data_IF_165510598890
#
_entry.id   IF_165510598890
#
_cell.length_a   1.000
_cell.length_b   1.000
_cell.length_c   1.000
_cell.angle_alpha   90.00
_cell.angle_beta   90.00
_cell.angle_gamma   90.00
#
_symmetry.space_group_name_H-M   'P 1'
#
loop_
_entity.id
_entity.type
_entity.pdbx_description
1 polymer ?
#
# COMPACT_ATOMS: atom_id res chain seq x y z
N UNK A 1 18.33 -5.24 -21.04
CA UNK A 1 17.57 -4.86 -19.08
C UNK A 1 19.15 -5.07 -18.03
N UNK A 2 18.57 -4.44 -17.23
CA UNK A 2 19.32 -4.71 -15.80
C UNK A 2 18.93 -5.13 -14.71
N UNK A 3 19.93 -5.79 -13.82
CA UNK A 3 19.59 -6.32 -12.84
C UNK A 3 19.47 -4.84 -12.08
N UNK A 4 18.51 -5.27 -10.84
CA UNK A 4 18.25 -3.61 -10.00
C UNK A 4 19.10 -4.34 -8.38
N UNK A 5 19.68 -3.79 -7.87
CA UNK A 5 19.98 -2.97 -6.75
C UNK A 5 19.11 -2.29 -5.83
N UNK A 6 18.86 -2.67 -5.23
CA UNK A 6 17.61 -2.22 -4.15
C UNK A 6 17.30 -1.83 -2.58
N UNK A 7 17.18 -0.71 -2.45
CA UNK A 7 17.41 -0.27 -1.22
C UNK A 7 16.05 -0.60 -0.21
N UNK A 8 16.44 -0.90 0.78
CA UNK A 8 15.91 -1.52 2.11
C UNK A 8 15.46 -0.63 2.96
N UNK A 9 14.15 -0.31 3.19
CA UNK A 9 14.14 0.66 4.55
C UNK A 9 13.95 -0.38 5.94
N UNK A 10 14.84 0.43 6.87
CA UNK A 10 15.03 -0.29 8.28
C UNK A 10 13.81 0.33 9.17
N UNK A 11 12.71 0.80 8.81
CA UNK A 11 11.70 1.36 9.58
C UNK A 11 11.11 0.35 10.81
N UNK A 12 11.57 1.10 12.77
CA UNK A 12 11.02 0.19 13.26
C UNK A 12 9.94 -0.71 13.67
N UNK A 13 9.18 -0.42 11.93
CA UNK A 13 7.96 -1.77 12.37
C UNK A 13 7.68 -3.18 11.28
N UNK A 14 9.19 -2.84 10.79
CA UNK A 14 9.78 -3.73 10.06
C UNK A 14 9.97 -5.42 10.42
N UNK A 15 9.40 -6.18 9.95
CA UNK A 15 9.68 -7.60 10.40
C UNK A 15 11.40 -7.74 10.56
N UNK A 16 12.19 -8.20 11.36
CA UNK A 16 13.79 -8.85 11.29
C UNK A 16 13.84 -10.12 10.40
N UNK A 17 12.99 -10.93 10.10
CA UNK A 17 12.95 -12.08 9.66
C UNK A 17 12.19 -12.64 8.14
N UNK A 18 11.51 -11.38 7.86
CA UNK A 18 10.50 -12.12 6.81
C UNK A 18 11.07 -11.97 5.56
N UNK A 19 11.99 -10.87 5.33
CA UNK A 19 12.91 -11.17 3.68
C UNK A 19 14.16 -11.95 3.90
N UNK A 20 14.55 -12.37 4.87
CA UNK A 20 15.61 -13.29 5.28
C UNK A 20 14.81 -14.76 4.72
N UNK A 21 13.80 -14.80 5.22
CA UNK A 21 13.10 -16.39 5.44
C UNK A 21 12.63 -16.31 3.99
N UNK A 22 11.88 -15.37 3.55
CA UNK A 22 11.43 -15.49 1.94
C UNK A 22 12.35 -15.62 0.93
N UNK A 23 13.74 -15.12 0.69
CA UNK A 23 14.83 -13.81 -0.35
C UNK A 23 15.91 -14.66 0.30
N UNK A 24 16.70 -15.07 1.71
CA UNK A 24 17.40 -15.02 1.65
C UNK A 24 19.15 -13.94 1.87
N UNK A 25 17.64 -12.88 1.86
CA UNK A 25 18.78 -11.53 2.52
C UNK A 25 19.12 -11.49 3.67
N UNK A 26 20.65 -11.32 3.59
CA UNK A 26 21.27 -11.38 5.04
C UNK A 26 20.90 -9.93 5.79
N UNK A 27 20.71 -10.55 7.28
CA UNK A 27 20.71 -9.57 8.42
C UNK A 27 21.30 -9.86 9.52
N UNK A 28 22.79 -9.23 9.36
CA UNK A 28 23.59 -10.24 10.40
C UNK A 28 23.38 -9.52 11.66
N UNK A 29 22.94 -8.14 11.49
CA UNK A 29 22.59 -6.78 12.19
C UNK A 29 21.70 -6.71 13.44
N UNK A 30 20.43 -7.90 12.43
CA UNK A 30 19.32 -8.10 13.30
C UNK A 30 18.14 -6.93 13.16
N UNK A 31 18.46 -6.06 12.38
CA UNK A 31 17.79 -4.56 12.07
C UNK A 31 16.40 -5.27 11.51
N UNK A 32 15.23 -4.65 11.91
CA UNK A 32 14.05 -4.47 11.46
C UNK A 32 14.36 -4.36 9.69
N UNK A 33 13.46 -5.12 9.01
CA UNK A 33 13.30 -4.66 7.69
C UNK A 33 11.87 -4.65 6.80
N UNK A 34 11.40 -3.15 6.66
CA UNK A 34 10.05 -2.82 6.67
C UNK A 34 10.12 -3.01 4.96
N UNK A 35 10.43 -2.22 4.61
CA UNK A 35 10.37 -2.11 3.06
C UNK A 35 11.39 -2.04 1.91
N UNK A 36 11.37 -3.26 1.09
CA UNK A 36 12.62 -3.57 0.09
C UNK A 36 11.83 -2.01 -1.21
N UNK A 37 12.34 -1.41 -1.55
CA UNK A 37 12.15 -0.71 -2.50
C UNK A 37 12.79 -1.06 -4.31
N UNK A 38 12.22 -1.14 -5.19
CA UNK A 38 12.62 -1.39 -6.32
C UNK A 38 11.94 0.00 -7.24
N UNK A 39 12.51 1.02 -7.64
CA UNK A 39 12.31 2.01 -8.78
C UNK A 39 13.38 2.97 -8.70
N UNK A 40 12.98 4.45 -9.05
CA UNK A 40 13.20 5.58 -9.13
C UNK A 40 13.00 6.79 -7.90
N UNK A 41 12.49 6.35 -7.27
CA UNK A 41 12.21 7.25 -5.88
C UNK A 41 12.83 8.39 -5.47
N UNK A 42 13.20 9.93 -5.39
CA UNK A 42 14.11 10.35 -5.42
C UNK A 42 15.27 10.30 -3.84
N UNK A 43 14.21 9.82 -2.76
CA UNK A 43 14.84 9.61 -1.77
C UNK A 43 15.74 8.73 -1.56
N UNK A 44 15.57 7.33 -2.62
CA UNK A 44 16.41 5.83 -2.28
C UNK A 44 15.96 5.26 -3.56
N UNK A 45 16.69 5.49 -4.89
CA UNK A 45 16.82 5.19 -5.81
C UNK A 45 16.95 3.29 -5.69
N UNK A 46 16.46 2.44 -6.59
CA UNK A 46 17.67 1.44 -6.75
C UNK A 46 18.49 1.82 -7.60
N UNK A 47 19.62 1.22 -7.62
CA UNK A 47 20.36 1.37 -8.93
C UNK A 47 21.26 0.22 -9.85
N UNK A 48 21.57 0.43 -10.95
CA UNK A 48 21.72 -0.26 -11.90
C UNK A 48 23.67 -0.72 -12.07
N UNK A 49 23.95 -1.44 -12.56
CA UNK A 49 25.13 -1.54 -13.12
C UNK A 49 25.07 -0.84 -14.98
N UNK A 50 26.01 0.11 -15.39
CA UNK A 50 25.98 0.65 -16.29
C UNK A 50 27.66 0.81 -17.01
N UNK A 51 28.20 -0.39 -17.36
CA UNK A 51 29.59 -0.29 -17.93
C UNK A 51 30.21 -0.65 -16.31
N UNK A 52 30.31 -1.36 -15.92
CA UNK A 52 30.77 -1.85 -14.49
C UNK A 52 30.37 -1.03 -13.48
N UNK A 53 29.78 0.49 -13.61
CA UNK A 53 29.42 1.49 -13.12
C UNK A 53 28.08 1.35 -12.07
N UNK A 54 28.10 1.50 -10.94
CA UNK A 54 26.75 1.30 -10.24
C UNK A 54 26.21 3.27 -10.56
N UNK A 55 25.25 3.13 -11.56
CA UNK A 55 24.19 4.38 -11.37
C UNK A 55 22.87 4.48 -10.51
N UNK A 56 22.22 5.68 -9.99
CA UNK A 56 20.84 5.21 -10.00
C UNK A 56 19.23 5.33 -11.06
N UNK A 57 19.10 4.46 -11.04
CA UNK A 57 17.80 4.68 -11.90
C UNK A 57 17.43 5.36 -12.14
N UNK A 58 17.04 6.56 -11.72
CA UNK A 58 16.56 7.83 -11.40
C UNK A 58 17.16 8.59 -12.88
N UNK A 59 18.84 8.26 -12.43
CA UNK A 59 19.32 9.11 -13.28
C UNK A 59 19.51 8.48 -14.64
N UNK A 60 19.85 7.38 -14.81
CA UNK A 60 19.24 6.62 -15.93
C UNK A 60 18.56 7.09 -16.43
N UNK A 61 17.40 6.86 -15.87
CA UNK A 61 15.66 7.32 -16.69
C UNK A 61 16.05 9.00 -17.15
N UNK A 62 16.40 9.65 -16.10
CA UNK A 62 16.21 11.09 -16.72
C UNK A 62 17.61 11.41 -18.08
N UNK A 63 18.31 10.47 -18.42
CA UNK A 63 19.25 10.97 -19.18
C UNK A 63 18.75 11.00 -20.74
N UNK A 64 17.76 9.85 -20.71
CA UNK A 64 16.91 9.14 -21.89
C UNK A 64 15.50 8.85 -21.85
N UNK A 65 14.75 9.98 -21.21
CA UNK A 65 13.15 9.63 -20.55
C UNK A 65 12.24 8.79 -21.67
N UNK A 66 12.61 9.24 -22.77
CA UNK A 66 11.40 8.63 -23.98
C UNK A 66 12.12 7.45 -24.34
N UNK A 67 13.60 6.71 -24.01
CA UNK A 67 13.95 5.70 -24.46
C UNK A 67 13.55 4.45 -23.64
N UNK A 68 13.72 5.13 -22.23
CA UNK A 68 13.71 4.41 -21.00
C UNK A 68 12.32 4.30 -20.81
N UNK A 69 11.42 5.35 -20.64
CA UNK A 69 9.48 4.91 -19.93
C UNK A 69 9.17 4.60 -21.14
N UNK A 70 9.38 5.11 -22.32
CA UNK A 70 8.37 5.10 -23.53
C UNK A 70 7.90 6.18 -23.70
N UNK A 71 7.54 6.46 -24.78
CA UNK A 71 6.88 8.39 -25.23
C UNK A 71 5.66 8.46 -24.37
N UNK A 72 5.00 7.85 -24.16
CA UNK A 72 3.65 8.52 -23.60
C UNK A 72 3.48 8.40 -21.99
N UNK A 73 4.38 7.65 -20.98
CA UNK A 73 4.54 7.83 -20.06
C UNK A 73 5.53 9.07 -19.72
N UNK A 74 6.86 8.81 -20.44
CA UNK A 74 7.61 10.82 -20.77
C UNK A 74 6.84 11.80 -21.09
N UNK A 75 5.79 11.29 -21.29
CA UNK A 75 5.28 12.77 -21.86
C UNK A 75 3.50 12.80 -20.68
N UNK A 76 3.39 12.02 -20.58
CA UNK A 76 2.38 12.22 -19.42
C UNK A 76 2.92 12.54 -17.52
N UNK A 77 3.51 11.72 -17.26
CA UNK A 77 4.65 11.43 -15.86
C UNK A 77 5.95 12.47 -16.15
N UNK A 78 6.78 12.60 -16.46
CA UNK A 78 8.08 12.93 -16.55
C UNK A 78 9.08 12.15 -16.17
N UNK A 79 8.93 11.05 -15.57
CA UNK A 79 9.47 10.43 -14.10
C UNK A 79 8.95 8.74 -14.34
N UNK A 80 9.48 7.79 -13.66
CA UNK A 80 8.37 6.80 -13.24
C UNK A 80 7.57 6.81 -12.34
N UNK A 81 6.39 6.66 -13.13
CA UNK A 81 5.30 7.08 -12.77
C UNK A 81 5.04 6.32 -11.08
N UNK A 82 5.63 5.43 -10.69
CA UNK A 82 5.04 4.30 -9.44
C UNK A 82 6.36 3.87 -9.06
N UNK A 83 6.60 3.25 -8.12
CA UNK A 83 7.65 2.84 -6.94
C UNK A 83 6.85 1.56 -6.43
N UNK A 84 7.19 0.37 -6.52
CA UNK A 84 7.12 -0.92 -6.25
C UNK A 84 7.88 -1.25 -5.30
N UNK A 85 7.14 -2.02 -4.43
CA UNK A 85 7.82 -2.52 -2.65
C UNK A 85 7.72 -4.09 -2.77
N UNK A 86 8.63 -4.73 -1.56
CA UNK A 86 8.07 -5.73 -0.73
C UNK A 86 8.27 -4.96 0.59
N UNK A 87 6.64 -5.33 1.08
CA UNK A 87 5.99 -4.33 2.14
C UNK A 87 6.00 -5.81 3.38
N UNK A 88 7.09 -5.83 4.71
CA UNK A 88 6.97 -6.41 5.34
C UNK A 88 6.41 -6.36 7.02
N UNK A 89 5.09 -5.78 6.77
CA UNK A 89 4.65 -5.30 8.29
C UNK A 89 4.60 -6.47 9.60
N UNK A 90 5.30 -6.26 10.52
CA UNK A 90 5.38 -6.62 11.93
C UNK A 90 4.49 -6.41 12.89
N UNK A 91 4.33 -5.21 12.43
CA UNK A 91 3.72 -4.39 13.47
C UNK A 91 2.58 -3.49 13.04
N UNK A 92 1.28 -3.21 13.46
CA UNK A 92 0.11 -2.57 13.11
C UNK A 92 0.11 -1.24 12.26
N UNK A 93 0.20 -1.14 11.03
CA UNK A 93 0.64 0.55 10.83
C UNK A 93 -0.52 1.68 10.93
N UNK A 94 -0.11 2.29 10.43
CA UNK A 94 -1.13 3.78 10.90
C UNK A 94 -2.62 3.63 9.97
N UNK A 95 -3.63 4.03 10.48
CA UNK A 95 -4.50 4.12 9.56
C UNK A 95 -4.25 5.28 8.86
N UNK A 96 -4.82 4.96 7.20
CA UNK A 96 -4.19 6.51 5.89
C UNK A 96 -5.75 6.36 5.30
N UNK A 97 -5.81 7.32 5.10
CA UNK A 97 -6.55 8.19 4.18
C UNK A 97 -5.85 8.89 2.77
N UNK A 98 -6.20 8.60 1.33
CA UNK A 98 -5.49 9.39 0.14
C UNK A 98 -6.50 10.56 0.06
N UNK A 99 -5.89 11.51 -0.32
CA UNK A 99 -6.63 12.49 -1.01
C UNK A 99 -6.57 11.96 -2.31
N UNK A 100 -8.21 12.34 -2.94
CA UNK A 100 -7.99 12.20 -4.77
C UNK A 100 -7.12 13.37 -4.80
N UNK A 101 -7.01 13.33 -6.51
CA UNK A 101 -6.00 14.32 -7.30
C UNK A 101 -6.35 15.25 -6.99
N UNK A 102 -7.61 16.13 -7.07
CA UNK A 102 -8.17 17.33 -7.28
C UNK A 102 -7.60 18.37 -5.45
N UNK A 103 -8.21 17.00 -4.85
CA UNK A 103 -7.81 17.91 -3.34
C UNK A 103 -6.33 17.92 -2.94
N UNK A 104 -5.29 16.91 -3.62
CA UNK A 104 -3.90 17.01 -3.59
C UNK A 104 -3.62 17.89 -4.47
N UNK A 105 -3.51 18.67 -5.31
CA UNK A 105 -3.42 19.45 -6.20
C UNK A 105 -4.14 20.83 -4.87
N UNK A 106 -5.04 20.95 -4.88
CA UNK A 106 -5.55 22.10 -4.19
C UNK A 106 -4.81 21.93 -2.67
N UNK A 107 -4.98 21.19 -1.91
CA UNK A 107 -4.04 20.81 -0.27
C UNK A 107 -2.66 21.31 -0.42
N UNK A 108 -2.05 20.91 -1.56
CA UNK A 108 -0.58 21.03 -1.71
C UNK A 108 -0.54 22.69 -2.42
N UNK A 109 -1.17 23.49 -2.87
CA UNK A 109 -1.26 24.72 -3.19
C UNK A 109 -1.71 25.36 -1.99
N UNK A 110 -2.10 25.10 -1.25
CA UNK A 110 -3.02 25.50 0.39
C UNK A 110 -1.41 25.48 1.25
N UNK A 111 -1.22 24.74 1.39
CA UNK A 111 -0.38 24.88 2.67
C UNK A 111 1.32 25.57 1.64
N UNK A 112 1.69 25.31 0.65
CA UNK A 112 2.57 26.15 0.13
C UNK A 112 2.53 27.59 0.14
N UNK A 113 1.50 28.17 -0.17
CA UNK A 113 0.96 29.55 0.13
C UNK A 113 0.98 29.77 1.50
N UNK A 114 0.99 29.02 2.24
CA UNK A 114 0.92 29.52 3.84
C UNK A 114 2.74 29.25 3.98
N UNK A 115 3.65 28.91 3.09
CA UNK A 115 4.79 28.25 3.75
C UNK A 115 4.84 27.89 4.79
N UNK A 116 4.12 26.61 4.92
CA UNK A 116 4.02 25.63 6.00
C UNK A 116 5.50 24.19 5.41
N UNK A 117 6.55 24.11 5.84
CA UNK A 117 7.63 23.13 5.69
C UNK A 117 7.31 21.98 4.97
N UNK A 118 7.90 21.34 4.29
CA UNK A 118 7.76 19.75 3.72
C UNK A 118 7.59 19.06 4.81
N UNK A 119 8.54 19.38 6.15
CA UNK A 119 8.78 18.59 7.15
C UNK A 119 8.29 18.68 8.63
N UNK A 120 7.17 19.48 8.02
CA UNK A 120 6.61 19.90 9.41
C UNK A 120 5.31 19.35 9.78
N UNK A 121 5.09 18.79 11.16
CA UNK A 121 4.03 17.86 11.83
C UNK A 121 2.84 18.17 11.17
N UNK A 122 2.40 19.28 10.58
CA UNK A 122 0.78 19.91 10.12
C UNK A 122 0.99 19.49 8.22
N UNK A 123 2.66 19.32 7.73
CA UNK A 123 2.02 18.94 6.50
C UNK A 123 1.50 18.07 6.17
N UNK A 124 0.16 18.20 5.52
CA UNK A 124 -0.83 16.78 5.49
C UNK A 124 -0.41 16.67 3.46
N UNK A 125 0.56 17.58 2.67
CA UNK A 125 0.05 17.66 1.44
C UNK A 125 1.57 17.50 0.71
N UNK A 126 2.77 16.59 0.41
CA UNK A 126 3.92 17.32 0.25
C UNK A 126 3.94 16.73 -1.41
N UNK A 127 3.20 16.55 -2.18
CA UNK A 127 3.18 16.47 -3.70
C UNK A 127 1.39 16.76 -4.45
N UNK A 128 1.41 17.46 -5.93
CA UNK A 128 0.18 17.60 -5.73
C UNK A 128 -0.57 16.24 -6.75
N UNK A 129 -0.27 15.02 -6.16
CA UNK A 129 -0.78 13.49 -6.74
C UNK A 129 -1.34 13.21 -5.92
N UNK A 130 -2.43 12.40 -6.50
CA UNK A 130 -3.18 11.37 -5.74
C UNK A 130 -1.96 9.62 -5.39
N UNK A 131 -2.59 9.17 -4.18
CA UNK A 131 -1.77 7.87 -4.09
C UNK A 131 -2.83 6.36 -4.31
N UNK A 132 -2.82 6.05 -5.24
CA UNK A 132 -3.22 5.07 -5.68
C UNK A 132 -2.39 3.82 -5.37
N UNK A 133 -2.74 2.66 -4.86
CA UNK A 133 -2.52 1.52 -4.27
C UNK A 133 -2.46 0.37 -4.50
N UNK A 134 -1.68 -0.87 -4.59
CA UNK A 134 -2.47 -2.14 -5.18
C UNK A 134 -1.21 -2.66 -3.85
N UNK A 135 -2.39 -3.76 -3.12
CA UNK A 135 -1.70 -4.53 -2.07
C UNK A 135 -1.57 -6.13 -2.77
N UNK A 136 -0.88 -6.56 -3.08
CA UNK A 136 -1.28 -8.05 -3.33
C UNK A 136 -0.03 -9.34 -2.45
N UNK A 137 -0.74 -9.84 -1.53
CA UNK A 137 -0.42 -10.98 -0.60
C UNK A 137 1.06 -11.69 -1.09
N UNK A 138 2.15 -11.92 -0.44
CA UNK A 138 3.43 -12.76 -0.38
C UNK A 138 3.01 -13.84 0.58
N UNK A 139 2.59 -13.33 1.63
CA UNK A 139 1.87 -14.28 3.02
C UNK A 139 0.73 -13.88 3.20
N UNK A 140 0.11 -14.48 4.22
CA UNK A 140 -1.34 -14.41 4.92
C UNK A 140 -0.99 -13.21 5.01
N UNK A 141 -2.24 -11.77 4.66
CA UNK A 141 -1.77 -10.45 4.93
C UNK A 141 -2.88 -9.67 5.34
N UNK A 142 -3.04 -9.49 6.75
CA UNK A 142 -3.83 -8.99 7.49
C UNK A 142 -4.29 -7.40 7.64
N UNK A 143 -5.53 -6.65 7.05
CA UNK A 143 -5.18 -5.33 6.67
C UNK A 143 -6.67 -4.58 7.35
N UNK A 144 -7.35 -3.53 7.37
CA UNK A 144 -8.79 -2.86 7.34
C UNK A 144 -8.40 -1.79 5.57
N UNK A 145 -9.70 -2.31 5.32
CA UNK A 145 -9.62 -1.34 4.07
C UNK A 145 -11.36 -1.00 3.62
N UNK A 146 -11.61 0.54 3.76
CA UNK A 146 -12.77 0.55 3.11
C UNK A 146 -14.15 0.56 4.65
N UNK A 147 -15.32 1.31 4.74
CA UNK A 147 -16.21 1.37 5.99
C UNK A 147 -17.14 -0.11 5.51
N UNK A 148 -17.59 -0.99 6.86
CA UNK A 148 -18.40 -1.97 6.80
C UNK A 148 -19.45 -1.54 6.01
N UNK A 149 -20.68 -2.42 6.16
CA UNK A 149 -22.18 -2.09 5.70
C UNK A 149 -22.53 -1.91 6.95
N UNK A 150 -23.56 -0.72 6.80
CA UNK A 150 -24.17 0.14 8.25
C UNK A 150 -24.89 -1.37 9.26
N UNK A 151 -25.06 -2.21 8.66
CA UNK A 151 -25.95 -2.86 9.45
C UNK A 151 -24.64 -3.80 10.52
N UNK A 152 -24.40 -3.97 9.33
CA UNK A 152 -22.56 -5.15 10.21
C UNK A 152 -22.09 -3.64 11.19
N UNK A 153 -21.93 -2.66 10.90
CA UNK A 153 -21.05 -1.72 11.94
C UNK A 153 -22.30 -1.64 13.63
N UNK A 154 -23.37 -1.51 12.83
CA UNK A 154 -24.66 -2.01 14.51
C UNK A 154 -24.35 -2.97 15.10
N UNK A 155 -24.44 -3.97 14.46
CA UNK A 155 -24.01 -5.71 15.30
C UNK A 155 -22.79 -5.37 15.82
N UNK A 156 -21.73 -4.43 15.39
CA UNK A 156 -20.61 -4.48 15.95
C UNK A 156 -20.29 -3.46 17.18
N UNK A 157 -20.88 -2.51 17.13
CA UNK A 157 -20.94 -1.39 17.98
C UNK A 157 -22.36 -1.42 19.17
N UNK A 158 -23.05 -2.22 19.01
CA UNK A 158 -24.00 -2.84 20.37
C UNK A 158 -23.07 -3.11 21.40
N UNK A 159 -22.27 -3.98 21.42
CA UNK A 159 -21.37 -4.40 22.63
C UNK A 159 -20.26 -3.12 23.51
N UNK A 160 -20.68 -2.01 22.67
CA UNK A 160 -19.82 -0.75 22.86
C UNK A 160 -20.82 0.13 22.97
N UNK A 161 -21.70 0.50 23.19
CA UNK A 161 -22.79 1.70 23.01
C UNK A 161 -22.93 2.14 24.48
N UNK A 162 -22.40 1.75 25.62
CA UNK A 162 -22.32 2.46 26.46
C UNK A 162 -20.94 3.31 26.74
N UNK A 163 -19.89 2.71 25.56
CA UNK A 163 -18.69 3.92 25.55
C UNK A 163 -18.53 5.39 24.91
N UNK A 164 -19.41 5.80 24.60
CA UNK A 164 -19.67 7.12 24.09
C UNK A 164 -21.66 7.50 23.43
N UNK A 165 -21.93 8.47 23.95
CA UNK A 165 -23.41 8.80 23.43
C UNK A 165 -23.55 8.89 21.91
N UNK A 166 -22.46 9.25 20.93
CA UNK A 166 -22.62 9.38 19.67
C UNK A 166 -22.82 7.49 19.27
N UNK A 167 -22.20 6.59 20.03
CA UNK A 167 -22.43 5.38 19.67
C UNK A 167 -24.13 5.28 19.60
N UNK A 168 -24.26 5.11 20.76
CA UNK A 168 -26.17 4.65 20.98
C UNK A 168 -26.95 5.83 19.83
N UNK A 169 -26.54 6.80 19.29
CA UNK A 169 -27.22 8.34 18.61
C UNK A 169 -27.06 7.22 17.17
N UNK A 170 -25.53 6.56 16.76
CA UNK A 170 -25.74 6.13 15.42
C UNK A 170 -26.24 4.54 15.61
N UNK A 171 -26.21 3.68 16.47
CA UNK A 171 -27.44 2.64 16.76
C UNK A 171 -28.68 2.58 16.19
N UNK A 172 -29.04 3.99 16.39
CA UNK A 172 -30.51 4.21 16.58
C UNK A 172 -31.10 4.98 15.19
N UNK A 173 -30.14 5.42 14.47
CA UNK A 173 -30.23 6.16 13.60
C UNK A 173 -28.90 6.18 12.45
N UNK A 174 -28.48 4.53 12.01
CA UNK A 174 -27.42 4.45 11.05
C UNK A 174 -27.68 4.90 9.71
N UNK A 175 -27.04 6.04 9.36
CA UNK A 175 -26.67 6.17 8.08
C UNK A 175 -25.60 6.93 7.72
N UNK A 176 -25.07 6.95 6.83
CA UNK A 176 -23.37 7.64 6.25
C UNK A 176 -22.96 9.12 7.34
N UNK A 177 -24.09 10.11 6.95
CA UNK A 177 -24.32 11.17 8.25
C UNK A 177 -23.96 10.84 9.65
N UNK A 178 -24.57 9.86 10.14
CA UNK A 178 -23.95 9.32 11.24
C UNK A 178 -22.62 8.92 11.85
N UNK A 179 -22.73 7.79 10.38
CA UNK A 179 -20.54 7.21 10.32
C UNK A 179 -19.29 8.58 10.47
N UNK A 180 -20.08 9.80 9.79
CA UNK A 180 -19.04 10.96 9.81
C UNK A 180 -19.01 11.17 10.75
N UNK A 181 -20.06 11.66 11.39
CA UNK A 181 -20.24 12.22 12.82
C UNK A 181 -19.46 11.43 14.00
N UNK A 182 -19.81 9.81 14.25
CA UNK A 182 -19.13 8.87 14.61
C UNK A 182 -17.80 8.92 14.58
N UNK A 183 -17.22 8.85 13.70
CA UNK A 183 -16.09 8.88 12.88
C UNK A 183 -14.92 9.72 14.10
N UNK A 184 -15.77 11.23 13.50
CA UNK A 184 -15.58 12.64 14.16
C UNK A 184 -14.70 12.50 15.12
N UNK A 185 -16.29 11.84 15.86
CA UNK A 185 -16.13 12.05 17.43
C UNK A 185 -15.42 11.18 18.15
N UNK A 186 -15.10 9.52 17.70
CA UNK A 186 -13.97 8.90 18.34
C UNK A 186 -12.77 9.38 17.77
N UNK A 187 -12.80 9.68 16.51
CA UNK A 187 -10.86 10.59 16.48
C UNK A 187 -10.59 11.72 17.60
N UNK A 188 -11.57 12.18 18.00
CA UNK A 188 -11.50 13.70 18.90
C UNK A 188 -11.62 13.31 20.31
N UNK A 189 -11.53 12.20 20.71
CA UNK A 189 -12.01 11.42 22.32
C UNK A 189 -10.69 12.13 22.69
N UNK A 190 -10.66 12.88 23.71
CA UNK A 190 -9.71 13.32 24.73
C UNK A 190 -10.36 12.31 26.47
N UNK A 191 -9.26 12.78 27.36
CA UNK A 191 -9.37 13.31 28.64
C UNK A 191 -10.11 11.76 29.41
N UNK A 192 -11.24 12.14 29.89
CA UNK A 192 -12.06 11.62 30.81
C UNK A 192 -12.98 10.71 29.99
N UNK A 193 -13.42 11.32 28.78
CA UNK A 193 -14.03 10.29 27.73
C UNK A 193 -13.55 9.42 26.72
N UNK A 194 -12.12 9.68 26.45
CA UNK A 194 -11.41 8.60 25.71
C UNK A 194 -11.62 7.75 26.90
N UNK A 195 -10.68 7.93 28.18
CA UNK A 195 -10.99 6.67 29.10
C UNK A 195 -11.80 6.19 29.24
N UNK A 196 -12.50 6.67 29.30
CA UNK A 196 -14.44 5.54 29.59
C UNK A 196 -14.47 4.94 27.92
N UNK A 197 -14.46 5.32 27.07
CA UNK A 197 -14.97 4.80 25.55
C UNK A 197 -13.55 3.38 25.92
N UNK A 198 -12.22 3.67 25.77
CA UNK A 198 -11.47 2.57 25.77
C UNK A 198 -11.68 1.64 26.82
N UNK A 199 -12.08 2.08 28.43
CA UNK A 199 -12.09 1.13 28.94
C UNK A 199 -13.25 0.23 28.96
N UNK A 200 -14.62 1.11 28.08
CA UNK A 200 -15.67 0.06 27.88
C UNK A 200 -15.66 -0.80 26.58
N UNK A 201 -14.61 -0.72 25.79
CA UNK A 201 -14.04 -1.34 24.53
C UNK A 201 -13.01 -2.49 25.38
N UNK A 202 -12.09 -1.91 25.99
CA UNK A 202 -11.29 -3.28 26.51
C UNK A 202 -12.15 -4.29 27.49
N UNK A 203 -13.38 -3.82 28.34
CA UNK A 203 -14.24 -4.98 28.79
C UNK A 203 -15.01 -5.70 28.27
N UNK A 204 -14.91 -5.03 26.59
CA UNK A 204 -15.93 -5.73 25.75
C UNK A 204 -15.30 -6.80 25.37
N UNK A 205 -13.44 -6.61 24.95
CA UNK A 205 -12.73 -7.69 24.42
C UNK A 205 -12.28 -8.97 25.45
N UNK A 206 -12.68 -8.40 26.56
CA UNK A 206 -12.17 -9.58 27.61
C UNK A 206 -13.51 -10.72 27.36
N UNK A 207 -14.73 -10.14 26.63
CA UNK A 207 -15.97 -11.35 26.66
C UNK A 207 -16.24 -11.69 25.07
N UNK A 208 -15.01 -11.44 24.95
CA UNK A 208 -15.88 -11.49 22.79
C UNK A 208 -14.45 -12.22 22.28
N UNK A 209 -15.15 -13.32 21.43
CA UNK A 209 -14.21 -13.82 20.80
C UNK A 209 -14.13 -13.72 19.46
N UNK A 210 -13.44 -14.13 18.33
CA UNK A 210 -13.28 -13.71 17.02
C UNK A 210 -13.21 -12.77 16.26
N UNK A 211 -13.18 -12.42 14.92
CA UNK A 211 -12.98 -11.14 14.29
C UNK A 211 -14.51 -10.24 14.40
N UNK A 212 -13.99 -9.10 14.28
CA UNK A 212 -13.02 -8.25 14.46
C UNK A 212 -12.49 -7.69 15.84
N UNK A 213 -13.09 -8.62 17.02
CA UNK A 213 -12.27 -8.56 18.18
C UNK A 213 -10.85 -9.00 18.86
N UNK A 214 -10.15 -10.23 17.70
CA UNK A 214 -9.12 -10.52 18.16
C UNK A 214 -7.94 -9.38 17.23
N UNK A 215 -8.64 -9.25 16.15
CA UNK A 215 -7.87 -7.77 15.74
C UNK A 215 -7.61 -6.50 16.51
N UNK A 216 -8.74 -6.26 16.62
CA UNK A 216 -8.19 -5.03 18.12
C UNK A 216 -7.61 -5.63 19.48
N UNK A 217 -7.53 -6.54 19.74
CA UNK A 217 -6.72 -7.02 20.68
C UNK A 217 -5.39 -7.25 20.28
N UNK A 218 -4.91 -7.08 19.14
CA UNK A 218 -3.48 -7.06 18.45
C UNK A 218 -3.29 -5.92 17.93
N UNK A 219 -3.87 -5.00 18.17
CA UNK A 219 -3.76 -3.35 17.81
C UNK A 219 -3.36 -2.78 18.83
N UNK A 220 -4.13 -3.18 19.51
CA UNK A 220 -3.99 -2.69 21.45
C UNK A 220 -2.68 -3.08 21.97
N UNK A 221 -1.85 -4.33 21.75
CA UNK A 221 -0.74 -4.14 22.27
C UNK A 221 0.35 -3.72 21.79
N UNK A 222 0.13 -2.66 20.76
CA UNK A 222 1.13 -1.90 20.11
C UNK A 222 0.38 -0.22 20.39
N UNK A 223 -0.89 -0.23 20.54
CA UNK A 223 -1.55 1.31 20.21
C UNK A 223 -2.52 1.32 21.86
N UNK A 224 -2.54 1.08 22.83
CA UNK A 224 -3.05 0.54 23.82
C UNK A 224 -4.14 1.38 24.19
N UNK A 225 -3.76 2.74 23.68
CA UNK A 225 -4.53 4.42 24.56
C UNK A 225 -4.84 5.09 22.83
N UNK A 226 -5.14 4.18 21.88
CA UNK A 226 -5.40 5.36 20.43
C UNK A 226 -6.98 4.66 20.65
N UNK A 227 -7.67 5.72 19.82
CA UNK A 227 -8.62 5.79 19.20
C UNK A 227 -9.16 5.41 18.60
N UNK A 228 -7.74 5.03 17.59
CA UNK A 228 -8.13 4.08 16.10
C UNK A 228 -8.55 2.31 16.53
N UNK A 229 -8.56 2.35 17.98
CA UNK A 229 -9.04 0.88 18.64
C UNK A 229 -10.77 0.52 18.13
N UNK A 230 -11.50 1.23 17.94
CA UNK A 230 -12.83 1.50 17.09
C UNK A 230 -12.75 1.45 15.93
N UNK A 231 -11.38 1.45 15.16
CA UNK A 231 -11.83 1.29 13.72
C UNK A 231 -12.08 -0.49 12.74
N UNK A 232 -11.58 -0.99 13.84
CA UNK A 232 -12.07 -2.75 13.21
C UNK A 232 -13.28 -2.59 13.23
N UNK A 233 -14.57 -2.08 14.32
CA UNK A 233 -15.59 -2.25 14.73
C UNK A 233 -16.35 -1.32 12.99
N UNK A 234 -15.68 -0.37 12.67
CA UNK A 234 -16.44 0.69 11.07
C UNK A 234 -15.64 0.23 10.14
N UNK A 235 -14.45 -0.57 10.01
CA UNK A 235 -13.79 -0.56 8.79
C UNK A 235 -13.63 -2.44 8.56
N UNK A 236 -14.08 -2.98 7.36
CA UNK A 236 -13.47 -4.36 7.02
C UNK A 236 -12.05 -4.68 7.27
N UNK A 237 -12.09 -5.66 8.36
CA UNK A 237 -10.91 -6.23 8.49
C UNK A 237 -11.03 -7.48 8.05
N UNK A 238 -9.73 -7.64 6.71
CA UNK A 238 -9.45 -8.33 5.88
C UNK A 238 -8.44 -9.15 6.22
N UNK A 239 -8.03 -10.63 5.67
CA UNK A 239 -6.87 -11.48 5.65
C UNK A 239 -6.76 -11.73 3.94
N UNK A 240 -6.33 -11.16 3.56
CA UNK A 240 -5.62 -11.39 2.18
C UNK A 240 -4.64 -12.89 1.97
N UNK A 241 -5.19 -14.03 1.34
CA UNK A 241 -4.48 -14.92 1.13
C UNK A 241 -3.60 -14.83 -0.15
N UNK A 242 -2.20 -15.64 0.22
CA UNK A 242 -1.21 -15.44 -0.82
C UNK A 242 -1.69 -15.30 -2.07
N UNK A 243 -1.37 -14.45 -3.04
CA UNK A 243 -2.29 -14.47 -4.52
C UNK A 243 -3.04 -13.47 -4.66
N UNK A 244 -3.95 -13.52 -3.18
CA UNK A 244 -4.94 -12.46 -3.47
C UNK A 244 -4.46 -10.43 -3.64
N UNK A 245 -5.40 -9.98 -3.72
CA UNK A 245 -4.59 -8.45 -3.69
C UNK A 245 -6.15 -7.21 -3.67
N UNK A 246 -5.87 -6.31 -3.34
CA UNK A 246 -6.68 -5.47 -2.71
C UNK A 246 -6.13 -4.18 -3.30
N UNK A 247 -7.39 -3.53 -4.28
CA UNK A 247 -6.69 -2.25 -4.80
C UNK A 247 -7.04 -1.12 -3.94
N UNK A 248 -6.59 0.14 -3.18
CA UNK A 248 -6.93 1.19 -2.16
C UNK A 248 -7.29 2.37 -3.17
N UNK A 249 -8.70 2.42 -2.84
CA UNK A 249 -9.19 3.81 -3.33
C UNK A 249 -8.77 5.11 -2.51
N UNK A 250 -8.80 6.05 -3.70
CA UNK A 250 -9.15 7.48 -2.75
C UNK A 250 -9.70 7.36 -1.85
N UNK A 251 -9.79 8.11 -0.53
CA UNK A 251 -11.04 8.98 -0.11
C UNK A 251 -11.16 7.53 1.21
N UNK A 252 -10.48 6.40 0.93
CA UNK A 252 -10.85 5.27 1.78
C UNK A 252 -10.02 4.98 2.70
N UNK A 253 -10.88 5.02 3.64
CA UNK A 253 -9.67 4.51 5.16
C UNK A 253 -9.50 3.37 5.23
N UNK A 254 -7.72 3.13 5.26
CA UNK A 254 -7.16 1.52 5.50
C UNK A 254 -6.03 1.35 5.91
N UNK A 255 -5.25 0.16 6.79
CA UNK A 255 -4.67 0.04 7.85
C UNK A 255 -3.69 -1.13 6.85
N UNK A 256 -2.21 -1.22 6.95
CA UNK A 256 -1.96 -2.47 6.62
C UNK A 256 -1.75 -3.20 8.23
N UNK A 257 -2.00 -4.56 8.71
CA UNK A 257 -1.89 -4.93 9.67
C UNK A 257 -0.80 -6.03 10.44
N UNK A 258 -0.26 -7.08 9.57
CA UNK A 258 0.65 -7.87 9.83
C UNK A 258 0.87 -9.00 8.21
N UNK A 259 1.90 -9.25 8.01
CA UNK A 259 2.24 -10.05 7.07
C UNK A 259 3.26 -9.38 5.62
N UNK A 260 3.52 -9.99 5.06
CA UNK A 260 4.44 -9.82 3.94
C UNK A 260 3.37 -9.51 2.42
N UNK A 261 3.73 -8.37 1.52
CA UNK A 261 2.95 -8.11 0.88
C UNK A 261 4.01 -7.14 -0.26
N UNK A 262 3.42 -7.47 -1.66
CA UNK A 262 4.13 -6.56 -3.14
C UNK A 262 2.96 -5.44 -2.73
N UNK A 263 3.63 -4.09 -2.91
CA UNK A 263 2.80 -3.09 -2.64
C UNK A 263 3.08 -2.12 -4.19
N UNK A 264 2.65 -1.96 -5.08
CA UNK A 264 2.56 -1.26 -6.18
C UNK A 264 2.02 0.40 -5.63
N UNK A 265 1.83 1.29 -5.98
CA UNK A 265 1.70 2.29 -5.57
C UNK A 265 2.18 4.33 -6.65
N UNK A 266 1.81 4.94 -6.94
CA UNK A 266 2.41 6.33 -7.49
C UNK A 266 3.06 7.17 -6.58
N UNK A 267 3.83 7.76 -7.25
CA UNK A 267 4.78 8.51 -6.50
C UNK A 267 3.82 9.68 -5.55
N UNK A 268 3.56 9.53 -4.76
CA UNK A 268 2.93 10.69 -3.52
C UNK A 268 3.25 10.21 -2.34
N UNK A 269 3.52 11.29 -1.43
CA UNK A 269 3.93 10.88 -0.01
C UNK A 269 2.84 11.33 0.61
N UNK A 270 1.69 12.14 0.23
CA UNK A 270 0.52 12.47 0.53
C UNK A 270 -0.69 11.51 1.57
N UNK A 271 -0.57 11.43 2.68
CA UNK A 271 -1.05 10.86 3.66
C UNK A 271 -2.04 11.48 4.83
N UNK A 272 -2.90 11.23 4.72
CA UNK A 272 -3.86 11.62 5.96
C UNK A 272 -4.24 10.45 7.16
N UNK A 273 -3.85 10.91 8.33
CA UNK A 273 -3.91 9.79 9.33
C UNK A 273 -5.11 9.57 9.79
N UNK A 274 -5.72 8.77 9.71
CA UNK A 274 -7.01 8.22 10.64
C UNK A 274 -7.07 7.44 12.27
N UNK A 275 -5.88 7.38 12.70
CA UNK A 275 -5.39 6.84 14.04
C UNK A 275 -4.40 5.97 13.78
N UNK A 276 -4.07 5.00 15.01
CA UNK A 276 -2.91 3.84 15.11
C UNK A 276 -1.78 4.63 14.78
N UNK A 277 -1.40 6.07 15.61
CA UNK A 277 -0.21 6.99 15.25
C UNK A 277 -0.44 7.59 16.68
N UNK A 278 0.81 7.97 16.51
CA UNK A 278 1.49 9.45 17.90
C UNK A 278 1.53 10.56 17.36
N UNK A 279 1.01 10.24 15.96
CA UNK A 279 1.26 11.92 15.02
C UNK A 279 0.22 12.65 15.17
N UNK A 280 0.25 13.86 14.68
CA UNK A 280 -1.03 14.91 14.88
C UNK A 280 -1.76 14.23 13.81
N UNK A 281 -3.00 14.64 13.57
CA UNK A 281 -4.17 14.20 13.10
C UNK A 281 -4.83 15.61 12.76
N UNK A 282 -5.01 15.68 11.77
CA UNK A 282 -5.50 17.22 10.98
C UNK A 282 -6.97 16.65 10.51
N UNK A 283 -8.49 16.45 12.00
CA UNK A 283 -9.81 15.79 11.69
C UNK A 283 -10.16 17.01 10.76
N UNK A 284 -10.42 17.92 10.52
CA UNK A 284 -11.41 18.55 9.83
C UNK A 284 -10.87 18.44 8.59
N UNK A 285 -9.18 18.51 7.87
CA UNK A 285 -9.13 18.36 6.50
C UNK A 285 -9.05 16.86 6.14
N UNK A 286 -8.82 15.21 7.55
CA UNK A 286 -9.27 14.24 7.19
C UNK A 286 -10.61 14.31 6.58
N UNK A 287 -11.56 14.48 7.20
CA UNK A 287 -12.97 14.12 6.91
C UNK A 287 -13.74 14.95 5.62
N UNK A 288 -12.71 16.10 5.34
CA UNK A 288 -12.97 16.63 3.81
C UNK A 288 -12.29 15.59 2.58
N UNK A 289 -11.53 14.92 3.17
CA UNK A 289 -10.64 14.00 2.07
C UNK A 289 -11.48 12.23 2.18
N UNK A 290 -12.97 12.34 3.35
CA UNK A 290 -13.55 10.85 3.38
C UNK A 290 -14.75 11.24 2.79
N UNK A 291 -14.81 9.45 1.76
CA UNK A 291 -15.85 9.11 2.15
C UNK A 291 -17.02 8.46 2.56
N UNK A 292 -17.41 8.52 3.07
CA UNK A 292 -18.63 7.93 4.39
C UNK A 292 -19.41 6.73 3.45
N UNK A 293 -18.76 5.92 2.87
CA UNK A 293 -19.79 4.71 1.70
C UNK A 293 -19.39 3.54 2.32
N UNK A 294 -20.27 2.80 2.04
CA UNK A 294 -19.80 1.39 3.03
C UNK A 294 -19.44 0.97 1.66
N UNK A 295 -18.41 -0.19 1.64
CA UNK A 295 -17.57 -1.07 0.76
C UNK A 295 -18.15 -2.62 1.04
N UNK A 296 -18.82 -3.47 0.63
CA UNK A 296 -19.01 -4.35 0.52
C UNK A 296 -17.97 -5.10 0.70
N UNK A 297 -17.83 -6.51 1.55
CA UNK A 297 -16.83 -7.57 1.53
C UNK A 297 -16.24 -7.75 0.40
N UNK A 298 -17.25 -8.37 -0.48
CA UNK A 298 -17.14 -9.25 -1.60
C UNK A 298 -16.36 -8.15 -2.98
N UNK A 299 -16.36 -7.13 -2.58
CA UNK A 299 -15.63 -5.84 -3.63
C UNK A 299 -14.54 -5.40 -3.30
N UNK A 300 -13.65 -5.91 -1.59
CA UNK A 300 -12.52 -5.47 -1.32
C UNK A 300 -11.44 -6.35 -2.28
N UNK A 301 -11.75 -7.36 -2.65
CA UNK A 301 -10.68 -8.37 -3.88
C UNK A 301 -10.27 -7.72 -5.07
N UNK A 302 -9.15 -7.29 -5.87
CA UNK A 302 -9.27 -6.94 -7.02
C UNK A 302 -9.36 -8.25 -8.06
N UNK A 303 -10.47 -8.45 -8.62
CA UNK A 303 -10.66 -9.62 -9.32
C UNK A 303 -9.32 -9.68 -10.38
N UNK A 304 -8.57 -10.91 -10.56
CA UNK A 304 -8.07 -10.47 -12.24
C UNK A 304 -8.34 -10.99 -12.90
N UNK A 305 -7.44 -10.92 -14.12
CA UNK A 305 -8.08 -11.38 -15.26
C UNK A 305 -7.07 -12.02 -16.22
N UNK A 306 -7.29 -13.20 -16.58
CA UNK A 306 -6.54 -14.26 -16.83
C UNK A 306 -6.01 -13.66 -18.58
N UNK A 307 -4.61 -13.89 -19.17
CA UNK A 307 -4.31 -14.06 -20.51
C UNK A 307 -3.22 -14.62 -20.72
N UNK A 308 -3.26 -15.92 -21.27
CA UNK A 308 -2.78 -16.87 -20.85
C UNK A 308 -1.88 -17.17 -20.07
N UNK A 309 -0.49 -17.38 -20.08
CA UNK A 309 0.18 -17.73 -18.38
C UNK A 309 0.30 -16.43 -17.55
N UNK A 310 -1.03 -15.35 -17.29
CA UNK A 310 -0.74 -14.22 -16.82
C UNK A 310 -2.21 -14.03 -16.66
N UNK A 311 -1.87 -13.44 -14.91
CA UNK A 311 -2.93 -12.76 -13.88
C UNK A 311 -2.95 -11.33 -13.94
N UNK A 312 -3.26 -10.66 -14.93
CA UNK A 312 -3.53 -9.45 -14.83
C UNK A 312 -4.42 -9.03 -13.50
N UNK A 313 -3.84 -7.54 -13.44
CA UNK A 313 -4.68 -7.29 -12.08
C UNK A 313 -5.37 -5.98 -12.07
N UNK A 314 -6.50 -5.77 -12.98
CA UNK A 314 -7.11 -4.33 -13.29
C UNK A 314 -7.01 -3.01 -12.44
N UNK A 315 -6.54 -2.03 -13.05
CA UNK A 315 -6.04 -0.75 -11.80
C UNK A 315 -7.20 0.18 -12.37
N UNK A 316 -7.75 0.84 -11.55
CA UNK A 316 -8.54 2.25 -12.37
C UNK A 316 -7.73 3.40 -12.20
N UNK A 317 -6.53 3.45 -12.30
CA UNK A 317 -5.60 4.60 -12.73
C UNK A 317 -4.63 4.52 -14.04
N UNK A 318 -4.07 5.53 -14.38
CA UNK A 318 -2.80 5.39 -15.44
C UNK A 318 -1.93 5.31 -15.02
N UNK A 319 -1.25 5.78 -13.61
CA UNK A 319 -0.02 5.49 -13.05
C UNK A 319 0.47 4.16 -13.21
N UNK A 320 -0.10 3.04 -12.94
CA UNK A 320 0.73 1.93 -13.54
C UNK A 320 -0.15 0.91 -13.96
N UNK A 321 0.30 -0.44 -13.79
CA UNK A 321 -0.29 -1.79 -14.32
C UNK A 321 0.36 -3.06 -13.55
N UNK A 322 -0.67 -3.69 -13.18
CA UNK A 322 0.23 -5.27 -12.55
C UNK A 322 -0.09 -6.59 -12.77
N UNK A 323 0.57 -7.38 -13.05
CA UNK A 323 0.53 -8.49 -13.78
C UNK A 323 1.40 -9.76 -13.39
N UNK A 324 1.07 -10.86 -12.58
CA UNK A 324 2.12 -12.14 -12.25
C UNK A 324 1.90 -13.14 -13.54
N UNK A 325 2.90 -13.50 -14.17
CA UNK A 325 3.28 -14.38 -14.62
C UNK A 325 3.46 -15.72 -14.23
N UNK A 326 2.78 -16.98 -14.43
CA UNK A 326 3.45 -17.85 -13.81
C UNK A 326 4.34 -18.55 -15.25
N UNK A 327 5.65 -18.83 -14.49
CA UNK A 327 6.63 -19.54 -15.67
C UNK A 327 6.55 -21.36 -15.84
N UNK A 328 7.01 -21.34 -16.95
CA UNK A 328 6.99 -22.62 -17.59
C UNK A 328 8.72 -22.80 -18.00
N UNK A 329 9.36 -23.83 -18.56
CA UNK A 329 10.18 -24.62 -19.81
C UNK A 329 9.84 -23.62 -20.77
N UNK A 330 9.18 -23.30 -21.19
CA UNK A 330 8.20 -22.79 -22.66
C UNK A 330 8.86 -20.97 -22.20
N UNK A 331 9.53 -20.22 -23.38
CA UNK A 331 9.23 -18.86 -22.67
C UNK A 331 8.55 -18.18 -23.15
N UNK A 332 7.60 -17.58 -22.37
CA UNK A 332 6.64 -16.58 -22.64
C UNK A 332 6.83 -15.12 -23.18
N UNK A 333 6.65 -14.64 -24.00
CA UNK A 333 7.03 -12.79 -24.07
C UNK A 333 6.07 -11.68 -23.54
N UNK A 334 7.13 -11.17 -22.70
CA UNK A 334 6.35 -10.17 -22.03
C UNK A 334 6.37 -8.99 -23.14
N UNK A 335 5.75 -7.71 -23.12
CA UNK A 335 5.49 -7.36 -24.08
C UNK A 335 4.48 -5.69 -23.77
N UNK A 336 5.11 -4.72 -23.49
CA UNK A 336 4.85 -3.67 -23.08
C UNK A 336 5.64 -1.94 -23.40
N UNK A 337 5.02 -0.84 -24.06
CA UNK A 337 4.94 0.21 -24.56
C UNK A 337 6.06 0.96 -23.32
N UNK A 338 6.31 0.69 -22.13
CA UNK A 338 6.73 1.40 -20.86
C UNK A 338 7.73 1.14 -20.97
N UNK A 339 8.70 1.23 -19.03
CA UNK A 339 9.32 1.03 -18.67
C UNK A 339 8.41 -0.19 -17.77
N UNK A 340 9.64 -1.59 -17.61
CA UNK A 340 8.65 -2.37 -16.36
C UNK A 340 9.83 -3.31 -14.98
N UNK A 341 9.54 -3.11 -14.29
CA UNK A 341 9.92 -3.85 -13.07
C UNK A 341 9.53 -5.32 -13.31
N UNK A 342 10.58 -6.09 -13.42
CA UNK A 342 9.91 -7.82 -13.28
C UNK A 342 10.46 -8.23 -11.58
N UNK A 343 10.06 -8.84 -10.71
CA UNK A 343 10.20 -9.35 -9.79
C UNK A 343 10.01 -11.18 -9.58
N UNK A 344 11.01 -11.56 -9.06
CA UNK A 344 10.66 -13.01 -9.07
C UNK A 344 9.92 -12.85 -7.78
N UNK A 345 8.53 -13.74 -7.59
CA UNK A 345 8.36 -14.01 -6.09
C UNK A 345 8.78 -15.66 -5.81
N UNK A 346 8.79 -16.38 -6.22
CA UNK A 346 9.00 -17.58 -5.89
C UNK A 346 10.01 -18.20 -7.39
N UNK A 347 10.14 -19.90 -7.02
CA UNK A 347 11.33 -20.42 -8.40
C UNK A 347 12.68 -19.67 -9.03
N UNK A 348 12.06 -19.50 -9.82
CA UNK A 348 13.49 -18.74 -11.03
C UNK A 348 13.33 -18.78 -12.09
N UNK A 349 13.50 -17.03 -12.67
CA UNK A 349 13.04 -16.68 -13.88
C UNK A 349 14.45 -16.26 -14.38
N UNK A 350 13.97 -16.92 -15.89
CA UNK A 350 15.00 -16.75 -16.90
C UNK A 350 14.60 -15.69 -17.85
N UNK A 351 15.66 -14.21 -18.02
CA UNK A 351 14.95 -13.47 -18.65
C UNK A 351 15.65 -13.16 -19.83
N UNK A 352 15.43 -13.34 -20.91
CA UNK A 352 15.79 -13.04 -22.32
C UNK A 352 15.84 -11.67 -23.49
N UNK A 353 16.72 -11.03 -23.95
CA UNK A 353 17.05 -10.52 -24.77
C UNK A 353 17.76 -10.74 -25.92
N UNK A 354 17.72 -10.69 -27.50
CA UNK A 354 19.11 -10.55 -28.26
C UNK A 354 19.94 -11.85 -27.79
N UNK A 355 19.51 -12.85 -27.12
CA UNK A 355 21.01 -13.67 -26.77
C UNK A 355 21.06 -13.11 -25.16
N UNK A 356 21.26 -11.94 -24.47
CA UNK A 356 21.47 -11.57 -23.43
C UNK A 356 20.60 -12.48 -22.49
N UNK A 357 20.61 -13.29 -21.51
CA UNK A 357 20.40 -13.91 -20.40
C UNK A 357 20.79 -13.09 -19.12
N UNK A 358 19.30 -12.67 -18.52
CA UNK A 358 19.34 -12.46 -16.73
C UNK A 358 18.21 -13.73 -15.90
N UNK A 359 19.53 -14.65 -15.19
CA UNK A 359 18.55 -15.26 -14.13
C UNK A 359 18.11 -14.98 -12.84
N UNK A 360 16.85 -14.69 -12.42
CA UNK A 360 16.04 -14.05 -11.29
C UNK A 360 16.07 -14.90 -10.19
N UNK A 361 16.85 -15.00 -9.01
CA UNK A 361 16.25 -16.09 -7.75
C UNK A 361 15.30 -14.94 -7.29
N UNK A 362 14.21 -15.97 -6.26
CA UNK A 362 13.38 -15.30 -5.39
C UNK A 362 13.62 -14.11 -4.76
N UNK A 363 13.30 -12.85 -4.91
CA UNK A 363 13.32 -11.76 -3.98
C UNK A 363 14.45 -10.60 -4.69
N UNK A 364 14.48 -11.16 -6.12
CA UNK A 364 15.87 -10.19 -7.27
C UNK A 364 14.36 -10.11 -8.14
N UNK A 365 14.82 -8.35 -8.38
CA UNK A 365 14.20 -8.12 -9.79
C UNK A 365 15.28 -7.56 -10.51
N UNK A 366 14.67 -7.24 -11.89
CA UNK A 366 15.52 -5.95 -12.86
C UNK A 366 14.47 -4.97 -13.87
N UNK A 367 15.32 -3.94 -14.21
CA UNK A 367 14.45 -2.97 -15.16
C UNK A 367 14.35 -3.50 -16.72
N UNK A 368 13.50 -3.23 -17.42
CA UNK A 368 13.43 -3.55 -18.77
C UNK A 368 12.73 -1.86 -19.18
N UNK A 369 13.84 -1.26 -20.11
CA UNK A 369 13.24 -0.29 -20.47
C UNK A 369 12.26 -0.09 -21.68
N UNK A 370 11.56 0.66 -22.18
CA UNK A 370 10.58 0.97 -23.19
C UNK A 370 10.73 0.26 -24.36
N UNK A 371 12.34 0.87 -24.82
CA UNK A 371 12.97 0.60 -25.83
C UNK A 371 13.91 -1.14 -25.78
N UNK A 372 13.73 -1.76 -24.83
CA UNK A 372 14.34 -3.25 -24.96
C UNK A 372 12.75 -3.76 -24.61
N UNK A 373 11.69 -3.42 -24.99
CA UNK A 373 10.58 -4.68 -24.77
C UNK A 373 10.24 -5.00 -26.68
N UNK A 374 9.92 -6.32 -26.98
CA UNK A 374 9.42 -7.37 -25.87
C UNK A 374 11.04 -7.87 -25.08
N UNK A 375 10.66 -8.69 -23.93
CA UNK A 375 11.40 -9.48 -23.35
C UNK A 375 11.19 -11.14 -23.55
N UNK A 376 11.96 -11.98 -23.77
CA UNK A 376 10.94 -13.66 -23.26
C UNK A 376 11.40 -13.97 -21.61
N UNK A 377 10.43 -14.44 -20.73
CA UNK A 377 10.45 -15.25 -19.94
C UNK A 377 10.51 -16.57 -19.80
N UNK A 378 10.99 -17.62 -18.65
CA UNK A 378 10.91 -18.71 -18.61
C UNK A 378 11.68 -19.39 -17.21
N UNK A 379 11.39 -20.72 -16.47
CA UNK A 379 11.86 -21.19 -15.44
C UNK A 379 10.37 -21.45 -14.55
N UNK A 380 11.04 -21.39 -13.51
CA UNK A 380 9.65 -22.37 -12.66
C UNK A 380 9.37 -21.00 -11.15
N UNK A 381 7.94 -20.91 -11.07
CA UNK A 381 7.39 -20.24 -10.14
C UNK A 381 6.64 -19.42 -10.86
N UNK A 382 6.53 -17.84 -10.24
CA UNK A 382 6.08 -16.84 -10.56
C UNK A 382 6.89 -15.71 -10.72
N UNK A 383 6.02 -14.20 -11.34
CA UNK A 383 7.14 -13.18 -11.74
C UNK A 383 6.29 -11.98 -11.72
N UNK A 384 6.29 -11.37 -10.96
CA UNK A 384 5.03 -9.83 -10.82
C UNK A 384 5.89 -9.29 -11.65
N UNK A 385 5.08 -8.32 -12.75
CA UNK A 385 5.51 -7.02 -13.69
C UNK A 385 4.59 -5.83 -13.10
N UNK A 386 5.64 -4.95 -12.46
CA UNK A 386 4.69 -3.60 -12.55
C UNK A 386 4.75 -2.82 -14.03
N UNK A 387 4.47 -2.16 -14.40
CA UNK A 387 4.46 -1.58 -15.81
C UNK A 387 3.50 -0.45 -16.09
N UNK A 388 3.42 0.15 -17.35
CA UNK A 388 2.35 1.75 -16.95
C UNK A 388 1.68 0.36 -18.75
N UNK A 389 0.08 1.20 -18.74
CA UNK A 389 -0.86 0.53 -19.84
C UNK A 389 -0.57 1.42 -21.34
N UNK A 390 -0.30 2.91 -20.69
CA UNK A 390 -0.62 3.72 -22.07
C UNK A 390 0.33 3.76 -23.38
N UNK A 391 -0.10 3.84 -24.01
CA UNK A 391 0.42 3.53 -25.93
C UNK A 391 1.19 4.99 -26.47
#
# INVERSE_FOLDING_TARGET
MQKLNNSLQNYAWGSKTALTELYGIENPQGLPMAELWMGAHPKSPSTVDVDGVARSLRDVINDDPVATLGAAVAQRFGELPFLFKVLCADQPLSIQVHPSKTAAEAGFARENAAGIPLSAAERNYKDANHKPELVYALTPFQAMNGFRELPEIVSLLEPVAGAHPQIAHFLENASEAALAKLFATLLSLKDESKTRALGVLKSALNAREGEPWQTIKTIASHYPDDNGLFSPLLLNVITLQPGEAMFLFAETPHAYLKGVALEVMANSDNVLRAGLTPKFIDIPELLANLKFEAKPAATLLTQPQTQGDSLNFPIPVEDFAFAIHTLSATPQTLAQHSAALLFCIEGQAVIEKAGQQLVRQPGESCFVAASESPVSAAGTGRLARVFNALT
#
